data_IF_359451087605
#
_entry.id   IF_359451087605
#
_cell.length_a   1.000
_cell.length_b   1.000
_cell.length_c   1.000
_cell.angle_alpha   90.00
_cell.angle_beta   90.00
_cell.angle_gamma   90.00
#
_symmetry.space_group_name_H-M   'P 1'
#
loop_
_entity.id
_entity.type
_entity.pdbx_description
1 polymer ?
#
# COMPACT_ATOMS: atom_id res chain seq x y z
N UNK A 1 -23.70 45.97 -18.04
CA UNK A 1 -22.84 45.85 -17.29
C UNK A 1 -22.22 44.33 -17.03
N UNK A 2 -20.84 44.01 -16.57
CA UNK A 2 -20.63 42.99 -16.67
C UNK A 2 -21.05 42.37 -15.47
N UNK A 3 -21.45 41.27 -15.37
CA UNK A 3 -22.14 40.69 -13.96
C UNK A 3 -21.06 40.27 -12.98
N UNK A 4 -20.62 40.60 -11.86
CA UNK A 4 -20.04 40.88 -11.29
C UNK A 4 -19.75 38.66 -10.47
N UNK A 5 -19.61 37.99 -11.10
CA UNK A 5 -19.62 36.95 -10.24
C UNK A 5 -18.34 36.77 -9.15
N UNK A 6 -19.21 36.93 -8.29
CA UNK A 6 -18.34 36.92 -7.06
C UNK A 6 -17.66 35.01 -6.97
N UNK A 7 -16.76 34.85 -7.49
CA UNK A 7 -16.24 32.96 -7.65
C UNK A 7 -16.14 33.37 -6.09
N UNK A 8 -16.99 32.90 -5.27
CA UNK A 8 -16.29 32.31 -3.92
C UNK A 8 -15.27 31.30 -4.56
N UNK A 9 -14.16 30.65 -3.84
CA UNK A 9 -13.19 29.60 -3.89
C UNK A 9 -14.22 28.32 -3.11
N UNK A 10 -14.08 27.35 -3.67
CA UNK A 10 -14.48 26.04 -2.76
C UNK A 10 -13.82 25.92 -2.12
N UNK A 11 -12.77 26.42 -1.85
CA UNK A 11 -12.19 25.50 -0.46
C UNK A 11 -12.60 26.81 0.61
N UNK A 12 -13.13 27.78 0.55
CA UNK A 12 -13.60 28.59 1.19
C UNK A 12 -15.12 28.08 2.08
N UNK A 13 -15.88 27.09 0.92
CA UNK A 13 -17.20 26.50 1.10
C UNK A 13 -17.61 25.40 1.58
N UNK A 14 -16.14 24.37 1.94
CA UNK A 14 -15.86 23.38 2.84
C UNK A 14 -16.36 23.70 3.66
N UNK A 15 -15.40 24.31 4.67
CA UNK A 15 -16.00 23.97 6.14
C UNK A 15 -17.90 24.68 6.31
N UNK A 16 -18.22 25.83 6.03
CA UNK A 16 -19.52 25.76 6.35
C UNK A 16 -20.54 24.83 6.04
N UNK A 17 -20.23 24.56 4.27
CA UNK A 17 -21.16 23.23 3.90
C UNK A 17 -21.30 21.75 4.73
N UNK A 18 -19.70 20.96 5.00
CA UNK A 18 -19.33 20.03 6.37
C UNK A 18 -20.43 20.10 7.34
N UNK A 19 -20.00 21.82 8.06
CA UNK A 19 -20.64 21.93 9.27
C UNK A 19 -21.76 22.32 9.33
N UNK A 20 -22.68 23.04 8.19
CA UNK A 20 -23.97 22.81 8.60
C UNK A 20 -25.08 21.38 8.26
N UNK A 21 -23.86 20.52 6.95
CA UNK A 21 -24.73 19.14 6.92
C UNK A 21 -24.45 18.58 8.21
N UNK A 22 -23.58 18.19 9.18
CA UNK A 22 -23.02 17.73 9.84
C UNK A 22 -24.06 18.23 11.00
N UNK A 23 -24.40 19.43 11.28
CA UNK A 23 -25.46 20.33 12.26
C UNK A 23 -26.76 19.71 11.49
N UNK A 24 -27.20 19.61 10.50
CA UNK A 24 -28.78 18.97 10.19
C UNK A 24 -28.86 17.83 10.19
N UNK A 25 -27.73 16.55 10.33
CA UNK A 25 -27.78 15.61 10.49
C UNK A 25 -28.34 15.24 12.10
N UNK A 26 -27.42 16.27 13.46
CA UNK A 26 -27.76 16.05 14.15
C UNK A 26 -28.98 16.36 14.75
N UNK A 27 -29.66 17.61 13.97
CA UNK A 27 -30.64 18.36 14.26
C UNK A 27 -31.70 16.88 14.45
N UNK A 28 -32.09 16.67 12.85
CA UNK A 28 -33.05 15.70 12.44
C UNK A 28 -33.00 14.13 13.33
N UNK A 29 -31.85 13.89 13.50
CA UNK A 29 -31.50 12.72 14.66
C UNK A 29 -32.21 13.22 16.36
N UNK A 30 -31.95 14.26 16.57
CA UNK A 30 -32.29 14.80 17.93
C UNK A 30 -33.74 14.90 17.45
N UNK A 31 -34.77 15.60 16.59
CA UNK A 31 -35.91 16.09 16.88
C UNK A 31 -36.76 13.98 16.38
N UNK A 32 -36.06 13.70 15.69
CA UNK A 32 -36.98 12.18 15.79
C UNK A 32 -36.90 11.55 16.89
N UNK A 33 -35.80 11.27 17.06
CA UNK A 33 -35.68 10.75 18.91
C UNK A 33 -36.52 11.23 19.70
N UNK A 34 -36.62 12.44 20.12
CA UNK A 34 -37.42 13.13 20.76
C UNK A 34 -38.76 12.74 20.50
N UNK A 35 -39.62 12.67 19.19
CA UNK A 35 -40.58 12.23 18.56
C UNK A 35 -41.48 10.59 19.75
N UNK A 36 -40.15 9.95 19.27
CA UNK A 36 -39.92 8.90 19.10
C UNK A 36 -39.82 8.13 20.32
N UNK A 37 -39.20 8.83 21.67
CA UNK A 37 -38.31 8.84 22.51
C UNK A 37 -37.70 7.93 23.20
N UNK A 38 -37.00 7.66 22.10
CA UNK A 38 -35.67 6.69 22.41
C UNK A 38 -34.32 7.35 21.80
N UNK A 39 -33.18 7.40 22.53
CA UNK A 39 -32.02 7.81 22.82
C UNK A 39 -31.34 6.60 21.83
N UNK A 40 -31.79 5.66 21.82
CA UNK A 40 -30.84 4.75 20.92
C UNK A 40 -31.29 5.02 19.22
N UNK A 41 -32.25 5.13 18.57
CA UNK A 41 -32.77 5.92 17.80
C UNK A 41 -32.11 7.24 17.56
N UNK A 42 -31.89 8.04 18.07
CA UNK A 42 -30.82 9.21 17.77
C UNK A 42 -29.47 8.32 17.46
N UNK A 43 -28.50 7.80 18.00
CA UNK A 43 -27.43 7.18 17.25
C UNK A 43 -27.72 6.46 15.84
N UNK A 44 -28.67 6.01 15.96
CA UNK A 44 -29.03 4.77 14.76
C UNK A 44 -29.08 5.74 13.42
N UNK A 45 -29.93 7.24 13.98
CA UNK A 45 -29.92 8.26 12.49
C UNK A 45 -29.26 9.06 12.51
N UNK A 46 -28.37 9.37 13.71
CA UNK A 46 -27.08 10.41 13.03
C UNK A 46 -26.30 9.20 12.69
N UNK A 47 -25.83 7.97 12.70
CA UNK A 47 -24.47 7.23 12.14
C UNK A 47 -25.52 7.07 10.50
N UNK A 48 -26.78 6.54 10.33
CA UNK A 48 -27.01 6.44 8.99
C UNK A 48 -26.97 7.72 8.43
N UNK A 49 -27.58 8.99 8.71
CA UNK A 49 -27.56 10.44 7.84
C UNK A 49 -25.99 10.96 7.85
N UNK A 50 -25.15 10.49 8.42
CA UNK A 50 -23.56 10.93 8.37
C UNK A 50 -22.87 9.87 6.96
N UNK A 51 -23.15 8.69 7.33
CA UNK A 51 -22.96 7.74 6.39
C UNK A 51 -23.21 7.75 4.88
N UNK A 52 -24.52 8.72 4.44
CA UNK A 52 -24.67 9.18 3.52
C UNK A 52 -23.06 10.06 2.79
N UNK A 53 -22.81 10.88 3.77
CA UNK A 53 -21.53 11.78 3.33
C UNK A 53 -20.24 10.88 3.04
N UNK A 54 -19.92 10.27 4.37
CA UNK A 54 -18.71 9.63 4.76
C UNK A 54 -19.01 8.31 5.22
N UNK A 55 -19.63 7.13 4.63
CA UNK A 55 -19.61 5.84 4.94
C UNK A 55 -18.03 5.57 4.25
N UNK A 56 -17.38 5.23 3.17
CA UNK A 56 -16.24 4.95 2.95
C UNK A 56 -15.20 5.35 4.08
N UNK A 57 -14.98 6.61 4.67
CA UNK A 57 -14.07 7.20 5.36
C UNK A 57 -14.41 6.08 6.65
N UNK A 58 -15.17 5.82 7.19
CA UNK A 58 -15.47 4.95 8.64
C UNK A 58 -15.08 3.76 8.30
N UNK A 59 -15.45 3.46 6.96
CA UNK A 59 -15.24 2.00 7.14
C UNK A 59 -13.41 1.38 6.05
N UNK A 60 -12.55 2.73 6.32
CA UNK A 60 -11.20 2.90 5.80
C UNK A 60 -10.30 2.70 6.92
N UNK A 61 -11.11 3.44 8.27
CA UNK A 61 -10.94 3.59 9.59
C UNK A 61 -10.74 2.58 10.08
N UNK A 62 -12.15 1.46 9.87
CA UNK A 62 -12.41 -0.16 10.31
C UNK A 62 -11.38 -0.41 10.06
N UNK A 63 -10.94 -1.08 8.41
CA UNK A 63 -10.43 -1.78 7.94
C UNK A 63 -8.77 -1.65 8.19
N UNK A 64 -7.93 -0.07 8.87
CA UNK A 64 -6.88 -0.06 8.90
C UNK A 64 -6.47 -0.60 9.90
N UNK A 65 -7.71 -0.37 11.27
CA UNK A 65 -7.49 -0.98 12.24
C UNK A 65 -7.37 -2.40 12.64
N UNK A 66 -8.23 -3.06 11.52
CA UNK A 66 -8.57 -4.32 11.80
C UNK A 66 -6.81 -5.15 11.19
N UNK A 67 -6.53 -4.63 10.10
CA UNK A 67 -5.12 -4.97 9.93
C UNK A 67 -4.24 -4.60 11.04
N UNK A 68 -4.33 -3.29 11.18
CA UNK A 68 -3.02 -3.06 12.30
C UNK A 68 -3.16 -3.67 13.61
N UNK A 69 -4.23 -3.95 14.09
CA UNK A 69 -4.20 -4.43 15.46
C UNK A 69 -4.53 -6.01 15.65
N UNK A 70 -4.42 -6.84 14.18
CA UNK A 70 -5.28 -7.96 14.34
C UNK A 70 -4.15 -8.80 13.10
N UNK A 71 -4.02 -7.78 11.92
CA UNK A 71 -2.83 -8.97 11.29
C UNK A 71 -1.52 -8.21 11.15
N UNK A 72 -1.18 -7.33 12.06
CA UNK A 72 0.06 -6.57 11.55
C UNK A 72 1.35 -7.34 12.11
N UNK A 73 0.78 -8.48 13.31
CA UNK A 73 1.68 -9.40 13.80
C UNK A 73 2.01 -10.34 12.74
N UNK A 74 3.30 -10.96 12.71
CA UNK A 74 4.21 -11.56 11.94
C UNK A 74 3.71 -13.09 11.03
N UNK A 75 3.01 -13.40 9.81
CA UNK A 75 2.58 -14.61 9.51
C UNK A 75 4.20 -15.25 9.32
N UNK A 76 4.90 -15.54 9.89
CA UNK A 76 6.50 -16.73 9.15
C UNK A 76 5.99 -17.57 9.77
N UNK A 77 6.16 -18.65 9.25
CA UNK A 77 5.70 -20.32 9.07
C UNK A 77 6.61 -20.94 9.58
N UNK A 78 8.21 -20.69 8.53
CA UNK A 78 9.55 -21.46 8.99
C UNK A 78 10.21 -20.35 8.75
N UNK A 79 11.65 -20.71 9.40
CA UNK A 79 12.73 -19.95 9.52
C UNK A 79 13.66 -20.69 7.96
N UNK A 80 14.06 -18.94 7.30
CA UNK A 80 14.93 -19.58 6.86
C UNK A 80 16.09 -20.10 6.45
N UNK A 81 16.45 -21.14 5.74
CA UNK A 81 17.22 -21.91 5.84
C UNK A 81 18.89 -20.78 5.26
N UNK A 82 19.98 -20.77 6.03
CA UNK A 82 21.08 -19.64 6.18
C UNK A 82 22.40 -20.65 6.10
N UNK A 83 23.36 -19.97 5.05
CA UNK A 83 24.80 -20.51 5.39
C UNK A 83 25.51 -20.66 7.02
N UNK A 84 26.94 -20.99 6.44
CA UNK A 84 27.75 -20.47 8.07
C UNK A 84 27.38 -19.12 8.51
N UNK A 85 27.86 -18.37 7.24
CA UNK A 85 27.99 -16.52 7.56
C UNK A 85 26.60 -15.86 7.97
N UNK A 86 25.61 -17.07 7.93
CA UNK A 86 23.68 -16.19 8.15
C UNK A 86 23.15 -15.82 7.28
N UNK A 87 23.87 -15.97 5.68
CA UNK A 87 23.55 -15.53 4.05
C UNK A 87 22.71 -16.62 3.47
N UNK A 88 21.80 -16.64 3.34
CA UNK A 88 20.75 -16.79 1.88
C UNK A 88 21.86 -17.40 0.90
N UNK A 89 21.43 -18.65 0.63
CA UNK A 89 21.84 -18.64 -0.98
C UNK A 89 21.67 -17.72 -2.13
N UNK A 90 20.65 -17.42 -2.80
CA UNK A 90 20.25 -16.08 -3.97
C UNK A 90 18.52 -16.33 -3.68
N UNK A 91 18.43 -14.42 -4.06
CA UNK A 91 17.22 -14.12 -4.13
C UNK A 91 16.51 -13.35 -5.50
N UNK A 92 15.04 -13.67 -5.79
CA UNK A 92 14.37 -12.96 -6.72
C UNK A 92 13.57 -12.13 -6.05
N UNK A 93 13.28 -10.70 -6.05
CA UNK A 93 12.45 -9.74 -5.59
C UNK A 93 12.02 -9.40 -6.96
N UNK A 94 12.04 -9.95 -8.53
CA UNK A 94 11.17 -9.30 -9.33
C UNK A 94 9.66 -8.90 -8.87
N UNK A 95 9.24 -7.56 -9.62
CA UNK A 95 8.00 -7.53 -9.65
C UNK A 95 7.68 -6.79 -8.28
N UNK A 96 8.48 -6.92 -7.06
CA UNK A 96 8.25 -6.39 -5.70
C UNK A 96 9.03 -5.33 -5.41
N UNK A 97 10.12 -4.94 -5.83
CA UNK A 97 10.55 -3.66 -5.87
C UNK A 97 11.05 -3.45 -7.02
N UNK A 98 11.27 -2.28 -7.71
CA UNK A 98 11.74 -1.74 -9.04
C UNK A 98 12.44 -0.98 -8.87
N UNK A 99 13.98 -1.13 -9.34
CA UNK A 99 14.91 -0.34 -9.15
C UNK A 99 15.14 0.81 -10.34
N UNK A 100 14.60 2.15 -10.14
CA UNK A 100 15.01 3.08 -10.72
C UNK A 100 16.32 3.43 -11.60
N UNK A 101 16.13 3.30 -12.45
CA UNK A 101 17.68 3.50 -13.67
C UNK A 101 17.18 5.18 -14.35
N UNK A 102 18.52 5.91 -13.98
CA UNK A 102 18.40 7.25 -14.17
C UNK A 102 18.61 7.58 -15.55
N UNK A 103 19.36 6.81 -16.48
CA UNK A 103 20.06 7.01 -17.77
C UNK A 103 19.98 5.98 -18.62
N UNK A 104 19.28 4.55 -18.50
CA UNK A 104 20.00 3.56 -19.01
C UNK A 104 18.87 2.75 -18.93
N UNK A 105 18.28 1.44 -19.89
CA UNK A 105 17.47 0.30 -20.13
C UNK A 105 18.47 -0.85 -18.85
N UNK A 106 19.23 -0.40 -19.40
CA UNK A 106 20.28 -1.48 -18.00
C UNK A 106 20.88 -0.60 -16.72
N UNK A 107 21.48 -1.67 -16.03
CA UNK A 107 21.97 -1.58 -14.75
C UNK A 107 23.40 -0.82 -15.36
N UNK A 108 24.41 0.46 -15.25
CA UNK A 108 25.48 0.93 -14.81
C UNK A 108 26.08 -0.15 -13.55
N UNK A 109 27.37 0.32 -13.76
CA UNK A 109 28.54 -0.62 -12.81
C UNK A 109 28.48 0.27 -11.68
N UNK A 110 27.96 1.33 -11.72
CA UNK A 110 27.97 2.41 -10.67
C UNK A 110 26.91 1.91 -9.17
N UNK A 111 25.65 1.49 -10.46
CA UNK A 111 24.08 1.00 -9.55
C UNK A 111 24.42 -0.20 -9.26
N UNK A 112 25.08 -1.26 -10.07
CA UNK A 112 25.15 -2.57 -9.58
C UNK A 112 26.14 -2.63 -8.46
N UNK A 113 27.40 -1.55 -8.24
CA UNK A 113 28.05 -1.59 -6.94
C UNK A 113 27.00 -1.16 -5.61
N UNK A 114 26.10 -0.08 -5.72
CA UNK A 114 25.34 -0.35 -5.11
C UNK A 114 24.10 -1.09 -4.68
N UNK A 115 23.57 -2.02 -5.36
CA UNK A 115 23.12 -3.03 -5.56
C UNK A 115 23.93 -4.16 -4.28
N UNK A 116 25.06 -3.93 -4.64
CA UNK A 116 25.92 -5.15 -4.20
C UNK A 116 26.15 -4.94 -2.93
N UNK A 117 26.90 -3.49 -2.31
CA UNK A 117 26.96 -3.03 -1.04
C UNK A 117 25.74 -3.27 -0.13
N UNK A 118 24.19 -3.12 -0.34
CA UNK A 118 22.77 -2.87 -0.05
C UNK A 118 22.34 -4.48 0.21
N UNK A 119 22.98 -6.04 -0.67
CA UNK A 119 22.76 -7.21 -0.63
C UNK A 119 23.78 -8.06 -0.16
N UNK A 120 24.97 -7.85 -0.56
CA UNK A 120 25.91 -8.93 -0.25
C UNK A 120 25.99 -9.44 1.55
N UNK A 121 25.51 -9.10 2.38
CA UNK A 121 25.74 -9.12 4.00
C UNK A 121 24.96 -9.90 4.21
N UNK A 122 23.70 -10.65 3.51
CA UNK A 122 22.90 -11.60 3.91
C UNK A 122 22.31 -12.26 2.55
N UNK A 123 22.79 -12.14 1.49
CA UNK A 123 22.64 -13.15 0.18
C UNK A 123 24.11 -13.54 -0.29
N UNK A 124 24.42 -14.81 -0.67
CA UNK A 124 25.67 -15.28 -0.92
C UNK A 124 25.91 -15.25 -2.48
N UNK A 125 24.85 -15.48 -3.09
CA UNK A 125 25.50 -15.74 -4.55
C UNK A 125 24.72 -13.83 -5.61
N UNK A 126 23.76 -14.25 -5.92
CA UNK A 126 23.20 -13.01 -6.31
C UNK A 126 21.33 -12.82 -6.01
N UNK A 127 21.21 -11.70 -6.51
CA UNK A 127 19.91 -11.06 -6.45
C UNK A 127 19.08 -10.77 -7.89
N UNK A 128 18.34 -11.23 -7.84
CA UNK A 128 17.16 -10.83 -9.19
C UNK A 128 16.18 -9.52 -9.09
N UNK A 129 16.20 -8.86 -9.57
CA UNK A 129 15.34 -7.02 -9.30
C UNK A 129 15.16 -7.08 -10.68
N UNK A 130 13.22 -6.36 -10.45
CA UNK A 130 13.11 -5.37 -11.56
C UNK A 130 13.85 -4.19 -11.58
N UNK A 131 13.99 -3.51 -12.65
CA UNK A 131 14.44 -2.13 -13.07
C UNK A 131 13.57 -1.29 -13.93
N UNK A 132 13.48 -0.23 -13.65
CA UNK A 132 12.68 1.28 -14.31
C UNK A 132 13.28 1.98 -14.97
N UNK A 133 12.73 2.24 -16.20
CA UNK A 133 13.52 3.89 -17.02
C UNK A 133 12.24 4.50 -17.31
N UNK A 134 12.35 5.71 -17.17
CA UNK A 134 11.42 6.97 -17.88
C UNK A 134 11.73 7.40 -19.31
N UNK A 135 11.46 7.36 -21.13
CA UNK A 135 12.16 7.43 -21.90
C UNK A 135 10.66 7.65 -22.90
N UNK A 136 10.98 9.08 -23.58
CA UNK A 136 10.07 9.37 -24.88
C UNK A 136 8.70 8.94 -24.31
N UNK A 137 8.38 9.47 -22.74
CA UNK A 137 7.11 9.08 -22.34
C UNK A 137 6.62 7.83 -21.64
N UNK A 138 7.27 6.89 -22.01
CA UNK A 138 7.08 5.24 -21.82
C UNK A 138 7.86 4.81 -21.01
N UNK A 139 6.95 4.01 -20.09
CA UNK A 139 7.65 3.03 -18.62
C UNK A 139 8.36 1.92 -19.46
N UNK A 140 9.65 1.72 -19.37
CA UNK A 140 9.95 0.77 -19.86
C UNK A 140 10.74 -0.44 -18.42
N UNK A 141 10.18 -1.50 -18.35
CA UNK A 141 10.70 -2.64 -17.28
C UNK A 141 11.56 -3.42 -17.92
N UNK A 142 12.56 -3.65 -17.11
CA UNK A 142 13.34 -4.82 -17.37
C UNK A 142 13.73 -5.79 -16.31
N UNK A 143 13.97 -6.77 -16.27
CA UNK A 143 14.37 -7.30 -15.32
C UNK A 143 15.87 -7.51 -15.27
N UNK A 144 17.39 -7.54 -14.27
CA UNK A 144 18.23 -7.95 -14.05
C UNK A 144 18.72 -8.41 -13.08
N UNK A 145 20.04 -9.10 -13.09
CA UNK A 145 20.30 -10.35 -12.00
C UNK A 145 22.08 -9.09 -11.77
N UNK A 146 21.86 -9.22 -10.48
CA UNK A 146 22.99 -8.86 -9.74
C UNK A 146 23.68 -9.66 -8.78
N UNK A 147 25.45 -10.29 -9.62
CA UNK A 147 26.13 -11.15 -8.77
C UNK A 147 27.00 -10.57 -7.69
N UNK A 148 26.32 -10.68 -6.55
CA UNK A 148 27.33 -10.28 -5.25
C UNK A 148 28.67 -10.79 -5.15
N UNK A 149 28.69 -12.00 -5.29
CA UNK A 149 30.21 -12.89 -5.38
C UNK A 149 30.61 -12.87 -6.33
N UNK A 150 32.02 -12.07 -6.29
CA UNK A 150 32.82 -12.60 -7.74
C UNK A 150 33.53 -14.08 -7.78
N UNK A 151 33.31 -14.31 -7.01
CA UNK A 151 34.15 -15.85 -6.79
C UNK A 151 33.26 -17.13 -7.34
N UNK A 152 31.77 -17.02 -7.39
CA UNK A 152 31.40 -17.94 -7.47
C UNK A 152 31.05 -17.83 -9.36
N UNK A 153 30.96 -19.32 -9.62
CA UNK A 153 31.48 -19.85 -11.08
C UNK A 153 29.69 -19.07 -11.92
N UNK A 154 29.78 -18.44 -12.52
CA UNK A 154 28.47 -17.56 -13.47
C UNK A 154 27.56 -18.57 -13.84
N UNK A 155 26.92 -19.63 -13.37
CA UNK A 155 25.77 -20.01 -14.07
C UNK A 155 24.51 -19.13 -14.39
N UNK A 156 24.72 -18.47 -15.22
CA UNK A 156 23.98 -17.33 -16.06
C UNK A 156 21.81 -18.03 -15.64
N UNK A 157 21.53 -19.53 -15.71
CA UNK A 157 20.57 -19.91 -16.01
C UNK A 157 20.35 -20.42 -14.61
N UNK A 158 20.95 -20.22 -13.61
CA UNK A 158 20.78 -20.90 -12.13
C UNK A 158 19.52 -20.01 -11.84
N UNK A 159 18.24 -20.84 -10.95
CA UNK A 159 17.09 -20.18 -10.71
C UNK A 159 17.46 -19.97 -9.43
N UNK A 160 16.94 -18.52 -8.70
CA UNK A 160 17.22 -18.52 -7.35
C UNK A 160 16.52 -19.30 -6.49
N UNK A 161 16.98 -19.72 -5.62
CA UNK A 161 16.79 -20.43 -4.31
C UNK A 161 15.54 -19.71 -3.69
N UNK A 162 15.54 -18.47 -2.99
CA UNK A 162 14.35 -17.59 -2.20
C UNK A 162 13.92 -16.88 -3.53
N UNK A 163 12.45 -17.07 -3.67
CA UNK A 163 11.75 -16.06 -3.97
C UNK A 163 10.65 -15.48 -3.54
N UNK A 164 10.26 -13.80 -3.61
CA UNK A 164 9.54 -13.03 -2.88
C UNK A 164 8.59 -12.62 -4.11
N UNK A 165 7.29 -13.34 -4.33
CA UNK A 165 6.29 -12.45 -5.07
C UNK A 165 5.26 -11.58 -4.28
N UNK A 166 4.87 -10.76 -5.50
CA UNK A 166 3.82 -9.82 -5.12
C UNK A 166 2.88 -10.00 -5.56
N UNK A 167 1.25 -9.75 -5.24
CA UNK A 167 0.33 -9.90 -6.10
C UNK A 167 -1.01 -9.36 -5.04
N UNK A 168 -1.87 -8.87 -6.09
CA UNK A 168 -3.36 -8.16 -6.31
C UNK A 168 -4.15 -8.85 -5.84
N UNK A 169 -4.60 -8.73 -4.71
CA UNK A 169 -5.75 -9.94 -4.33
C UNK A 169 -7.46 -9.18 -4.33
N UNK A 170 -8.63 -10.05 -4.38
CA UNK A 170 -9.71 -9.51 -4.63
C UNK A 170 -9.76 -8.88 -3.09
N UNK A 171 -10.21 -7.67 -2.56
CA UNK A 171 -10.85 -7.39 -1.40
C UNK A 171 -12.70 -7.21 -1.41
N UNK A 172 -13.15 -7.65 -0.62
CA UNK A 172 -14.85 -7.65 -0.27
C UNK A 172 -15.53 -6.19 -0.06
N UNK A 173 -14.49 -5.10 -0.40
CA UNK A 173 -14.92 -3.42 -0.91
C UNK A 173 -13.86 -3.15 -1.86
N UNK A 174 -13.58 -3.43 -3.12
CA UNK A 174 -12.47 -2.77 -4.57
C UNK A 174 -12.66 -1.53 -3.98
N UNK A 175 -13.52 -0.77 -4.21
CA UNK A 175 -14.18 0.73 -4.32
C UNK A 175 -13.74 1.56 -2.98
N UNK A 176 -13.24 0.80 -2.08
CA UNK A 176 -12.75 1.46 -0.73
C UNK A 176 -10.82 1.06 -0.72
N UNK A 177 -11.02 -0.01 -0.96
CA UNK A 177 -9.27 -0.39 -0.35
C UNK A 177 -8.97 -1.78 -1.47
N UNK A 178 -7.67 -1.47 -1.71
CA UNK A 178 -6.70 -2.85 -2.30
C UNK A 178 -5.94 -3.40 -1.22
N UNK A 179 -5.69 -4.89 -1.72
CA UNK A 179 -4.56 -5.52 -0.84
C UNK A 179 -3.80 -6.31 -2.06
N UNK A 180 -2.42 -5.75 -1.46
CA UNK A 180 -1.05 -6.52 -2.28
C UNK A 180 -1.17 -7.93 -0.95
N UNK A 181 -0.84 -8.81 -1.56
CA UNK A 181 -0.05 -9.96 -0.81
C UNK A 181 0.99 -9.94 -1.39
N UNK A 182 1.89 -10.19 -0.54
CA UNK A 182 3.49 -10.98 -0.78
C UNK A 182 4.26 -12.15 0.29
N UNK A 183 4.57 -12.77 -0.57
CA UNK A 183 4.90 -14.89 -0.14
C UNK A 183 6.12 -14.75 -0.53
N UNK A 184 6.99 -15.39 0.51
CA UNK A 184 8.24 -15.47 0.69
C UNK A 184 8.33 -17.16 0.69
N UNK A 185 9.24 -17.33 -0.91
CA UNK A 185 8.76 -18.97 -0.98
C UNK A 185 10.59 -19.82 -1.08
N UNK A 186 10.95 -20.73 0.09
CA UNK A 186 11.76 -21.27 -0.99
C UNK A 186 11.76 -22.06 -1.82
N UNK A 187 12.50 -21.98 -2.87
CA UNK A 187 11.83 -23.13 -4.13
C UNK A 187 12.44 -24.21 -4.34
N UNK A 188 13.39 -24.32 -3.52
CA UNK A 188 14.38 -25.95 -3.17
C UNK A 188 13.04 -27.19 -2.81
N UNK A 189 12.33 -26.48 -1.99
CA UNK A 189 11.73 -27.06 -0.96
C UNK A 189 10.13 -27.08 -1.24
N UNK A 190 9.68 -26.14 -1.73
CA UNK A 190 8.54 -25.35 -2.38
C UNK A 190 7.30 -25.22 -1.12
N UNK A 191 8.57 -24.64 0.14
CA UNK A 191 7.86 -24.38 1.22
C UNK A 191 7.48 -22.56 1.21
N UNK A 192 6.50 -22.19 1.92
CA UNK A 192 6.09 -20.91 2.28
C UNK A 192 6.94 -20.39 3.28
N UNK A 193 7.81 -19.40 3.22
CA UNK A 193 8.52 -18.85 4.61
C UNK A 193 7.71 -17.65 5.16
N UNK A 194 6.95 -16.97 4.64
CA UNK A 194 6.07 -16.14 5.38
C UNK A 194 5.19 -15.35 4.23
N UNK A 195 4.09 -14.58 4.89
CA UNK A 195 3.22 -13.85 4.38
C UNK A 195 3.30 -12.40 4.57
N UNK A 196 3.13 -11.21 3.78
CA UNK A 196 3.27 -9.74 3.83
C UNK A 196 2.01 -9.19 3.35
N UNK A 197 1.95 -8.50 3.63
CA UNK A 197 0.46 -7.57 2.67
C UNK A 197 1.05 -5.70 2.87
N UNK A 198 0.64 -5.14 2.01
CA UNK A 198 -0.36 -3.84 1.91
C UNK A 198 -1.34 -3.63 1.43
N UNK A 199 -1.89 -2.54 2.86
CA UNK A 199 -3.52 -2.39 1.90
C UNK A 199 -3.53 -0.87 2.06
N UNK A 200 -3.92 -0.48 0.12
CA UNK A 200 -4.10 0.69 0.38
C UNK A 200 -5.24 1.21 0.20
N UNK A 201 -5.82 2.61 0.52
CA UNK A 201 -7.04 3.40 0.52
C UNK A 201 -7.06 4.11 -1.15
N UNK A 202 -8.97 3.00 -1.85
CA UNK A 202 -9.02 3.94 -3.09
C UNK A 202 -9.70 5.11 -2.91
N UNK A 203 -8.81 6.69 -3.58
CA UNK A 203 -10.25 7.61 -3.48
C UNK A 203 -10.93 7.42 -4.88
N UNK A 204 -11.60 8.44 -4.58
CA UNK A 204 -13.16 8.56 -5.29
C UNK A 204 -13.64 10.02 -5.45
N UNK A 205 -13.47 10.59 -6.61
CA UNK A 205 -14.55 12.03 -6.23
C UNK A 205 -15.68 12.01 -7.14
N UNK A 206 -16.27 10.94 -7.04
CA UNK A 206 -17.89 10.55 -7.23
C UNK A 206 -18.39 10.71 -6.32
N UNK A 207 -18.57 11.25 -5.35
CA UNK A 207 -19.10 11.12 -3.94
C UNK A 207 -20.43 12.14 -3.71
N UNK A 208 -21.23 11.75 -2.56
CA UNK A 208 -22.49 12.74 -2.33
C UNK A 208 -21.49 14.14 -1.84
N UNK A 209 -20.54 14.02 -1.27
CA UNK A 209 -19.48 15.19 -0.68
C UNK A 209 -18.90 15.62 -1.92
N UNK A 210 -18.34 15.17 -2.94
CA UNK A 210 -17.34 15.77 -3.81
C UNK A 210 -18.49 17.17 -4.22
N UNK A 211 -19.95 16.53 -4.43
CA UNK A 211 -20.98 17.23 -5.45
C UNK A 211 -21.27 18.12 -4.09
N UNK A 212 -21.63 18.06 -2.83
CA UNK A 212 -22.03 18.84 -2.44
C UNK A 212 -21.87 19.47 -1.18
N UNK A 213 -20.65 18.87 -0.59
CA UNK A 213 -19.68 19.85 0.55
C UNK A 213 -18.44 19.90 0.29
N UNK A 214 -18.23 20.49 -1.05
CA UNK A 214 -17.01 21.07 -1.45
C UNK A 214 -15.91 20.49 -1.29
N UNK A 215 -16.12 18.53 -1.50
CA UNK A 215 -14.58 18.24 -1.33
C UNK A 215 -14.18 18.12 -2.62
N UNK A 216 -12.93 19.02 -2.87
CA UNK A 216 -12.27 18.80 -4.03
C UNK A 216 -10.98 17.38 -3.75
N UNK A 217 -10.48 17.12 -5.03
CA UNK A 217 -9.75 15.99 -5.47
C UNK A 217 -8.42 16.19 -4.07
N UNK A 218 -7.71 17.12 -3.63
CA UNK A 218 -6.90 17.77 -2.86
C UNK A 218 -7.46 17.19 -1.24
N UNK A 219 -8.82 17.80 -1.22
CA UNK A 219 -9.49 17.02 0.44
C UNK A 219 -9.55 15.89 0.19
N UNK A 220 -10.22 15.23 -1.14
CA UNK A 220 -10.22 14.00 -1.03
C UNK A 220 -9.19 13.00 -0.39
N UNK A 221 -8.05 13.75 -1.06
CA UNK A 221 -6.05 12.80 -0.92
C UNK A 221 -5.95 13.28 0.71
N UNK A 222 -6.39 14.39 1.05
CA UNK A 222 -5.96 15.03 2.88
C UNK A 222 -6.35 14.32 3.69
N UNK A 223 -8.29 13.73 3.05
CA UNK A 223 -8.77 12.87 4.11
C UNK A 223 -8.33 11.07 4.14
N UNK A 224 -7.78 10.92 2.58
CA UNK A 224 -7.39 9.49 2.72
C UNK A 224 -6.55 9.05 3.66
N UNK A 225 -6.85 7.49 3.88
CA UNK A 225 -5.96 7.20 4.86
C UNK A 225 -4.66 6.74 4.26
N UNK A 226 -3.32 7.06 4.49
CA UNK A 226 -2.24 6.29 4.50
C UNK A 226 -2.19 5.09 4.61
N UNK A 227 -1.17 4.43 3.46
CA UNK A 227 -1.22 2.62 3.35
C UNK A 227 -0.63 1.85 4.50
N UNK A 228 -1.29 1.02 4.91
CA UNK A 228 -0.63 0.23 6.42
C UNK A 228 0.00 -1.09 5.29
N UNK A 229 1.27 -1.65 6.19
CA UNK A 229 1.81 -2.53 5.35
C UNK A 229 3.22 -2.94 6.57
N UNK A 230 3.46 -4.54 6.32
CA UNK A 230 4.66 -5.21 7.10
C UNK A 230 5.49 -5.64 6.42
N UNK A 231 5.57 -5.41 4.99
CA UNK A 231 6.50 -6.22 3.82
C UNK A 231 7.72 -6.14 4.80
N UNK A 232 8.14 -4.52 4.89
CA UNK A 232 9.79 -4.59 5.34
C UNK A 232 10.07 -5.16 6.67
N UNK A 233 9.19 -5.19 7.20
CA UNK A 233 9.10 -6.07 8.79
C UNK A 233 9.28 -7.35 8.36
N UNK A 234 8.36 -8.01 7.65
CA UNK A 234 8.56 -9.85 7.17
C UNK A 234 9.91 -9.90 7.00
N UNK A 235 10.65 -8.87 5.39
CA UNK A 235 11.71 -9.10 4.94
C UNK A 235 13.12 -9.38 5.61
N UNK A 236 12.47 -8.23 6.71
CA UNK A 236 14.05 -8.13 7.81
C UNK A 236 14.30 -9.51 8.91
N UNK A 237 13.03 -9.73 9.07
CA UNK A 237 13.08 -10.87 9.60
C UNK A 237 13.20 -12.09 9.37
N UNK A 238 12.88 -12.34 8.15
CA UNK A 238 12.93 -13.73 7.05
C UNK A 238 14.18 -13.75 6.56
N UNK A 239 14.60 -12.64 6.04
CA UNK A 239 15.74 -12.75 4.84
C UNK A 239 17.03 -12.33 5.61
N UNK A 240 16.92 -11.51 6.61
CA UNK A 240 17.98 -10.67 7.40
C UNK A 240 18.75 -11.29 8.71
N UNK A 241 17.18 -11.13 9.70
CA UNK A 241 17.85 -11.65 10.81
C UNK A 241 18.37 -13.13 11.32
N UNK A 242 18.43 -13.27 12.43
CA UNK A 242 19.42 -14.58 12.58
C UNK A 242 18.36 -15.32 13.82
#
# INVERSE_FOLDING_TARGET
MPSFELVVPESFLFIPANLSFISFCFFISFLLSRILKSTILFFVLLISLLSIAYYDIFIKYAIRNYYSFVKMDSQIYAKTPKNSEFKIESLSIIGVYNYPLKYSTALSETEIEEIKELHEYYIEKFIDISTYSYKFNRYIANNERVYLNRNIPLNKNEPARFEVTKKLVDTFLPKIYGKYEYRFVDKQTNIVLATAFNIFFVTSNDKFRNRYLYWNPQKEEDFNLPAIQNFDIIYKRVLIDN
#
